data_IF_597458578431
#
_entry.id   IF_597458578431
#
_cell.length_a   1.000
_cell.length_b   1.000
_cell.length_c   1.000
_cell.angle_alpha   90.00
_cell.angle_beta   90.00
_cell.angle_gamma   90.00
#
_symmetry.space_group_name_H-M   'P 1'
#
loop_
_entity.id
_entity.type
_entity.pdbx_description
1 polymer ?
#
# COMPACT_ATOMS: atom_id res chain seq x y z
N UNK A 1 10.97 -10.24 -8.83
CA UNK A 1 9.64 -9.41 -8.56
C UNK A 1 9.26 -9.98 -6.66
N UNK A 2 8.75 -8.89 -6.36
CA UNK A 2 8.35 -9.68 -5.23
C UNK A 2 7.35 -8.17 -4.70
N UNK A 3 6.26 -8.72 -3.61
CA UNK A 3 5.08 -8.21 -3.30
C UNK A 3 5.00 -7.71 -1.75
N UNK A 4 4.76 -6.88 -1.74
CA UNK A 4 4.15 -5.96 -0.15
C UNK A 4 2.76 -5.53 -0.15
N UNK A 5 1.76 -5.97 0.87
CA UNK A 5 0.64 -5.51 1.32
C UNK A 5 0.54 -4.42 2.48
N UNK A 6 0.24 -3.21 1.87
CA UNK A 6 0.14 -2.07 2.69
C UNK A 6 -0.91 -2.10 2.77
N UNK A 7 -1.53 -1.91 4.86
CA UNK A 7 -3.42 -1.14 4.69
C UNK A 7 -3.23 -0.66 6.29
N UNK A 8 -4.29 0.44 5.84
CA UNK A 8 -4.49 1.49 7.31
C UNK A 8 -5.85 1.72 6.86
N UNK A 9 -6.07 2.15 8.43
CA UNK A 9 -7.40 2.93 8.28
C UNK A 9 -7.49 4.53 8.22
N UNK A 10 -6.23 4.47 8.15
CA UNK A 10 -6.13 6.05 7.84
C UNK A 10 -5.34 7.03 6.80
N UNK A 11 -6.02 7.19 5.95
CA UNK A 11 -5.65 7.77 4.46
C UNK A 11 -4.52 7.93 4.32
N UNK A 12 -4.04 9.22 5.43
CA UNK A 12 -3.26 10.23 5.82
C UNK A 12 -1.73 9.33 6.03
N UNK A 13 -2.31 8.11 6.70
CA UNK A 13 -1.17 7.56 7.34
C UNK A 13 -0.39 6.16 6.10
N UNK A 14 -1.77 5.84 5.34
CA UNK A 14 -1.74 4.80 4.39
C UNK A 14 -0.64 5.89 3.36
N UNK A 15 -0.88 6.99 3.08
CA UNK A 15 0.10 7.56 1.52
C UNK A 15 1.25 7.69 2.17
N UNK A 16 1.61 8.15 3.40
CA UNK A 16 2.73 8.14 4.08
C UNK A 16 3.77 6.86 3.94
N UNK A 17 2.90 5.75 4.17
CA UNK A 17 3.53 4.24 4.56
C UNK A 17 4.02 3.89 2.89
N UNK A 18 2.81 4.08 2.06
CA UNK A 18 3.34 3.81 0.38
C UNK A 18 4.12 4.42 -0.06
N UNK A 19 4.22 6.00 0.18
CA UNK A 19 5.38 6.99 -0.22
C UNK A 19 7.00 6.55 0.10
N UNK A 20 6.95 5.83 1.62
CA UNK A 20 8.47 5.81 2.12
C UNK A 20 8.69 4.14 1.71
N UNK A 21 7.58 3.63 1.31
CA UNK A 21 7.79 2.06 1.13
C UNK A 21 8.44 2.55 -0.38
N UNK A 22 7.90 2.96 -1.69
CA UNK A 22 8.14 2.93 -3.15
C UNK A 22 9.74 3.71 -3.43
N UNK A 23 9.84 4.72 -2.34
CA UNK A 23 10.59 5.49 -2.47
C UNK A 23 12.20 4.98 -3.32
N UNK A 24 12.54 3.85 -2.82
CA UNK A 24 13.55 3.12 -3.43
C UNK A 24 13.96 2.12 -4.29
N UNK A 25 12.48 1.89 -4.65
CA UNK A 25 12.26 0.33 -5.37
C UNK A 25 11.81 0.54 -6.96
N UNK A 26 12.26 -0.20 -7.66
CA UNK A 26 11.09 -0.50 -9.29
C UNK A 26 10.39 -0.86 -8.81
N UNK A 27 8.81 -0.43 -8.95
CA UNK A 27 7.22 -0.35 -8.74
C UNK A 27 7.10 -0.77 -10.27
N UNK A 28 6.42 -1.90 -10.43
CA UNK A 28 5.83 -2.67 -11.37
C UNK A 28 4.13 -2.54 -11.21
N UNK A 29 3.59 -2.86 -10.70
CA UNK A 29 2.22 -2.38 -10.36
C UNK A 29 1.68 -2.26 -9.51
N UNK A 30 0.60 -1.43 -8.96
CA UNK A 30 0.09 -0.96 -7.39
C UNK A 30 -1.07 -1.38 -7.78
N UNK A 31 -2.38 -2.50 -7.30
CA UNK A 31 -3.63 -2.44 -7.56
C UNK A 31 -3.95 -2.14 -5.59
N UNK A 32 -4.92 -1.27 -5.93
CA UNK A 32 -5.50 -0.20 -4.40
C UNK A 32 -6.62 -0.68 -4.44
N UNK A 33 -7.55 -0.90 -3.16
CA UNK A 33 -8.82 -1.42 -2.37
C UNK A 33 -8.66 -0.82 -1.42
N UNK A 34 -10.17 -0.52 -1.18
CA UNK A 34 -11.26 0.15 0.04
C UNK A 34 -12.20 -0.89 0.21
N UNK A 35 -12.07 -1.28 1.45
CA UNK A 35 -13.19 -1.46 2.30
C UNK A 35 -13.70 -1.46 3.15
N UNK A 36 -15.25 -0.71 3.33
CA UNK A 36 -15.87 -0.13 4.08
C UNK A 36 -16.08 -1.26 4.87
N UNK A 37 -15.71 -1.22 6.36
CA UNK A 37 -16.19 -2.01 7.40
C UNK A 37 -17.30 -1.67 8.25
N UNK A 38 -19.06 -2.04 8.19
CA UNK A 38 -20.00 -1.53 8.83
C UNK A 38 -20.21 -2.17 10.01
N UNK A 39 -19.38 -2.34 10.42
CA UNK A 39 -19.36 -3.02 12.22
C UNK A 39 -18.38 -1.82 12.93
N UNK A 40 -17.44 -1.17 12.52
CA UNK A 40 -16.68 -0.09 13.33
C UNK A 40 -17.33 1.13 12.14
N UNK A 41 -18.12 1.46 11.27
CA UNK A 41 -18.16 2.72 10.73
C UNK A 41 -17.11 3.00 9.95
N UNK A 42 -15.90 1.97 9.08
CA UNK A 42 -14.57 2.85 8.95
C UNK A 42 -14.43 2.07 7.67
N UNK A 43 -13.45 2.72 6.89
CA UNK A 43 -12.97 2.51 5.66
C UNK A 43 -11.46 1.85 6.46
N UNK A 44 -11.13 1.06 4.91
CA UNK A 44 -9.48 0.29 5.47
C UNK A 44 -9.18 0.71 3.60
N UNK A 45 -8.12 1.25 3.61
CA UNK A 45 -7.70 0.92 2.41
C UNK A 45 -6.05 0.29 1.94
N UNK A 46 -6.37 -0.41 1.40
CA UNK A 46 -4.95 -1.59 0.68
C UNK A 46 -4.50 -1.19 -0.75
N UNK A 47 -3.31 -1.51 -0.25
CA UNK A 47 -2.55 -1.78 -1.74
C UNK A 47 -1.84 -2.71 -1.39
N UNK A 48 -1.46 -3.51 -2.82
CA UNK A 48 -0.92 -4.74 -3.38
C UNK A 48 0.24 -4.20 -4.23
N UNK A 49 1.63 -3.91 -3.90
CA UNK A 49 2.66 -3.35 -4.44
C UNK A 49 3.50 -4.35 -5.03
N UNK A 50 3.72 -4.69 -6.09
CA UNK A 50 4.25 -5.96 -7.18
C UNK A 50 5.47 -4.62 -7.49
N UNK A 51 7.10 -5.21 -6.72
CA UNK A 51 8.19 -4.99 -6.96
C UNK A 51 9.26 -5.15 -7.38
N UNK A 52 10.61 -4.63 -7.93
CA UNK A 52 11.69 -5.03 -7.81
C UNK A 52 13.38 -4.49 -6.92
N UNK A 53 13.71 -5.30 -6.45
CA UNK A 53 14.53 -4.20 -5.81
C UNK A 53 15.47 -3.95 -7.02
N UNK A 54 16.17 -2.77 -6.35
CA UNK A 54 17.22 -2.18 -7.25
C UNK A 54 18.15 -2.60 -6.52
N UNK A 55 19.25 -3.12 -7.65
CA UNK A 55 20.57 -3.22 -7.30
C UNK A 55 21.39 -2.33 -6.57
N UNK A 56 22.34 -2.59 -5.41
CA UNK A 56 22.95 -2.01 -5.30
C UNK A 56 24.36 -2.20 -6.08
#
# INVERSE_FOLDING_TARGET
>A
MKVKTIANMREDWFDDEINEFIQHKHIVDIKFSVLFDSNDDSYIFSALITYEEVGI
#
